data_IF_524788050238
#
_entry.id   IF_524788050238
#
_cell.length_a   1.000
_cell.length_b   1.000
_cell.length_c   1.000
_cell.angle_alpha   90.00
_cell.angle_beta   90.00
_cell.angle_gamma   90.00
#
_symmetry.space_group_name_H-M   'P 1'
#
loop_
_entity.id
_entity.type
_entity.pdbx_description
1 polymer ?
#
# COMPACT_ATOMS: atom_id res chain seq x y z
N UNK A 1 -19.99 -6.94 -11.29
CA UNK A 1 -19.83 -5.86 -10.87
C UNK A 1 -18.52 -5.45 -10.76
N UNK A 2 -18.31 -4.01 -11.87
CA UNK A 2 -16.69 -3.64 -12.10
C UNK A 2 -16.43 -3.30 -10.78
N UNK A 3 -15.46 -3.09 -10.27
CA UNK A 3 -14.84 -2.03 -9.47
C UNK A 3 -13.78 -1.66 -10.03
N UNK A 4 -14.08 -0.81 -10.93
CA UNK A 4 -12.88 -0.08 -11.78
C UNK A 4 -12.72 1.63 -11.55
N UNK A 5 -11.58 2.17 -11.43
CA UNK A 5 -11.91 3.81 -10.89
C UNK A 5 -11.86 4.80 -12.38
N UNK A 6 -12.40 5.83 -11.95
CA UNK A 6 -13.06 6.69 -13.40
C UNK A 6 -11.13 7.37 -13.15
N UNK A 7 -10.81 7.58 -12.34
CA UNK A 7 -9.43 8.07 -12.52
C UNK A 7 -8.04 7.46 -13.51
N UNK A 8 -8.47 5.71 -12.88
CA UNK A 8 -7.39 4.78 -14.01
C UNK A 8 -7.88 5.03 -15.54
N UNK A 9 -9.34 4.55 -15.95
CA UNK A 9 -9.78 4.77 -17.14
C UNK A 9 -9.48 6.45 -17.94
N UNK A 10 -9.59 7.00 -17.39
CA UNK A 10 -9.37 8.82 -17.39
C UNK A 10 -7.83 8.77 -18.28
N UNK A 11 -6.80 8.05 -17.14
CA UNK A 11 -5.23 7.80 -17.30
C UNK A 11 -5.48 7.03 -18.68
N UNK A 12 -6.01 5.84 -18.92
CA UNK A 12 -5.98 5.01 -20.21
C UNK A 12 -6.29 5.48 -21.43
N UNK A 13 -7.24 6.19 -21.22
CA UNK A 13 -7.58 7.25 -22.23
C UNK A 13 -6.60 8.56 -22.85
N UNK A 14 -5.99 9.06 -21.77
CA UNK A 14 -4.90 10.01 -22.20
C UNK A 14 -3.98 9.37 -22.66
N UNK A 15 -3.14 7.92 -22.61
CA UNK A 15 -2.48 7.68 -23.23
C UNK A 15 -2.43 7.43 -24.81
N UNK A 16 -3.77 6.99 -25.23
CA UNK A 16 -4.24 6.96 -26.99
C UNK A 16 -3.51 8.80 -27.39
N UNK A 17 -3.47 9.76 -26.66
CA UNK A 17 -3.17 11.28 -27.27
C UNK A 17 -1.97 12.26 -27.15
N UNK A 18 -1.02 11.30 -26.56
CA UNK A 18 0.43 11.84 -26.22
C UNK A 18 0.89 12.37 -27.68
N UNK A 19 0.22 12.23 -28.85
CA UNK A 19 1.34 12.37 -29.50
C UNK A 19 1.27 12.96 -31.03
N UNK A 20 -0.28 12.58 -31.30
CA UNK A 20 -1.28 12.94 -32.02
C UNK A 20 -2.82 12.75 -31.57
N UNK A 21 -4.20 13.29 -32.48
CA UNK A 21 -5.26 12.83 -31.80
C UNK A 21 -5.31 10.99 -31.65
N UNK A 22 -5.86 11.02 -30.79
CA UNK A 22 -5.95 9.47 -30.46
C UNK A 22 -7.55 8.79 -30.55
N UNK A 23 -7.82 7.57 -30.32
CA UNK A 23 -8.73 6.91 -29.96
C UNK A 23 -9.00 5.68 -28.78
N UNK A 24 -9.28 6.33 -27.56
CA UNK A 24 -10.02 5.52 -26.77
C UNK A 24 -11.49 4.53 -26.95
N UNK A 25 -11.21 3.05 -27.00
CA UNK A 25 -12.72 2.49 -26.94
C UNK A 25 -12.77 1.42 -25.55
N UNK A 26 -13.68 2.11 -25.17
CA UNK A 26 -14.08 1.69 -23.74
C UNK A 26 -15.51 0.46 -23.84
N UNK A 27 -15.14 -0.75 -23.35
CA UNK A 27 -15.80 -1.75 -23.54
C UNK A 27 -17.27 -1.78 -22.08
N UNK A 28 -17.24 -1.03 -22.34
CA UNK A 28 -18.32 -0.95 -21.86
C UNK A 28 -19.44 0.27 -21.49
N UNK A 29 -20.72 0.23 -20.97
CA UNK A 29 -21.71 1.49 -20.90
C UNK A 29 -21.39 2.27 -20.59
N UNK A 30 -21.76 3.55 -20.98
CA UNK A 30 -21.29 5.01 -20.35
C UNK A 30 -22.28 5.05 -19.16
N UNK A 31 -23.12 4.70 -18.56
CA UNK A 31 -23.71 4.25 -17.46
C UNK A 31 -23.10 3.83 -16.37
N UNK A 32 -22.34 2.73 -16.64
CA UNK A 32 -21.18 2.05 -15.62
C UNK A 32 -20.48 3.14 -15.41
N UNK A 33 -19.70 4.11 -16.03
CA UNK A 33 -18.41 4.92 -16.47
C UNK A 33 -18.95 5.79 -14.94
N UNK A 34 -20.56 6.63 -15.78
CA UNK A 34 -20.64 7.61 -15.04
C UNK A 34 -21.40 6.99 -13.35
N UNK A 35 -22.47 5.47 -13.09
CA UNK A 35 -23.08 5.33 -11.82
C UNK A 35 -22.13 4.53 -11.38
N UNK A 36 -21.38 3.29 -11.94
CA UNK A 36 -20.37 2.16 -10.86
C UNK A 36 -19.30 2.54 -10.61
N UNK A 37 -18.45 3.50 -11.50
CA UNK A 37 -17.24 3.30 -11.26
C UNK A 37 -17.00 4.25 -10.22
N UNK A 38 -15.84 3.61 -9.17
CA UNK A 38 -15.25 4.68 -8.10
C UNK A 38 -14.43 5.63 -8.64
N UNK A 39 -14.38 6.84 -7.90
CA UNK A 39 -13.13 7.93 -8.54
C UNK A 39 -12.17 8.00 -8.05
N UNK A 40 -11.59 7.55 -7.12
CA UNK A 40 -9.89 7.16 -7.03
C UNK A 40 -9.74 5.70 -6.28
N UNK A 41 -8.57 5.41 -6.30
CA UNK A 41 -8.29 3.95 -5.42
C UNK A 41 -7.85 4.70 -4.22
N UNK A 42 -8.45 3.69 -3.32
CA UNK A 42 -7.84 4.26 -1.85
C UNK A 42 -6.96 3.51 -1.80
N UNK A 43 -5.61 4.51 -1.15
CA UNK A 43 -4.33 4.88 -0.51
C UNK A 43 -4.22 3.28 -0.74
N UNK A 44 -2.48 2.61 -0.89
CA UNK A 44 -2.06 1.53 -1.17
C UNK A 44 -1.96 1.03 0.55
N UNK A 45 -1.58 2.15 1.28
CA UNK A 45 -1.08 2.03 2.97
C UNK A 45 -2.32 1.55 3.58
N UNK A 46 -3.86 1.60 2.83
CA UNK A 46 -4.96 1.06 3.56
C UNK A 46 -5.63 0.11 3.29
N UNK A 47 -4.70 -0.26 2.30
CA UNK A 47 -5.28 -2.04 1.56
C UNK A 47 -4.59 -2.99 1.58
N UNK A 48 -3.02 -2.79 1.92
CA UNK A 48 -2.07 -3.74 1.85
C UNK A 48 -1.51 -4.07 3.34
N UNK A 49 -1.18 -5.34 3.37
CA UNK A 49 -0.14 -6.00 4.72
C UNK A 49 0.99 -4.70 4.95
N UNK A 50 0.82 -4.03 5.80
CA UNK A 50 1.80 -3.35 6.84
C UNK A 50 3.11 -3.88 7.03
N UNK A 51 2.69 -5.18 7.17
CA UNK A 51 4.02 -5.78 7.94
C UNK A 51 5.10 -5.31 7.50
N UNK A 52 5.61 -5.90 5.98
CA UNK A 52 6.83 -5.45 5.14
C UNK A 52 7.61 -3.75 5.35
N UNK A 53 6.46 -2.85 5.12
CA UNK A 53 6.79 -1.84 4.97
C UNK A 53 7.37 -1.29 6.50
N UNK A 54 6.11 -2.05 7.69
CA UNK A 54 6.63 -1.53 9.45
C UNK A 54 8.14 -2.20 9.56
N UNK A 55 8.70 -3.71 9.01
CA UNK A 55 9.81 -3.87 9.12
C UNK A 55 11.11 -3.36 8.25
N UNK A 56 10.69 -2.58 7.20
CA UNK A 56 11.66 -1.69 6.44
C UNK A 56 11.64 -0.38 6.85
N UNK A 57 10.90 0.28 8.03
CA UNK A 57 10.65 1.11 8.71
C UNK A 57 11.85 1.07 9.75
N UNK A 58 11.73 0.01 10.72
CA UNK A 58 12.22 -0.51 11.75
C UNK A 58 13.59 -0.94 11.30
N UNK A 59 14.16 -1.71 10.18
CA UNK A 59 15.07 -1.92 9.68
C UNK A 59 16.07 -0.16 9.28
N UNK A 60 15.48 1.14 9.05
CA UNK A 60 16.37 1.81 9.04
C UNK A 60 16.92 2.49 10.64
N UNK A 61 16.41 1.58 11.63
CA UNK A 61 17.56 1.93 12.74
C UNK A 61 17.07 3.29 13.51
N UNK A 62 16.51 3.78 13.00
CA UNK A 62 15.66 5.59 13.55
C UNK A 62 15.85 5.24 15.01
N UNK A 63 16.31 5.21 16.11
CA UNK A 63 16.10 5.01 17.61
C UNK A 63 15.38 5.15 18.71
N UNK A 64 14.11 6.28 17.84
CA UNK A 64 13.02 6.99 18.34
C UNK A 64 11.39 7.09 17.49
N UNK A 65 12.07 5.87 16.47
CA UNK A 65 10.45 5.42 15.78
C UNK A 65 9.64 5.31 16.28
N UNK A 66 8.72 6.20 16.45
CA UNK A 66 7.43 4.93 16.76
C UNK A 66 6.31 4.77 16.05
N UNK A 67 6.24 3.66 15.38
CA UNK A 67 5.55 3.52 14.30
C UNK A 67 4.21 3.87 14.12
N UNK A 68 3.57 4.16 15.81
CA UNK A 68 2.00 4.59 16.03
C UNK A 68 1.93 5.22 16.13
N UNK A 69 2.80 6.62 16.63
CA UNK A 69 2.99 8.07 16.31
C UNK A 69 3.60 8.08 15.29
N UNK A 70 4.26 7.84 14.03
CA UNK A 70 4.53 8.30 12.73
C UNK A 70 3.42 8.82 11.63
N UNK A 71 4.25 10.06 11.42
CA UNK A 71 3.35 11.50 10.73
C UNK A 71 3.29 10.53 9.20
N UNK A 72 2.36 9.36 8.77
CA UNK A 72 2.10 8.99 7.65
C UNK A 72 1.05 10.13 6.60
N UNK A 73 1.28 10.31 5.59
CA UNK A 73 0.83 11.33 4.60
C UNK A 73 -0.58 11.19 4.95
N UNK A 74 -1.20 9.12 4.48
CA UNK A 74 -2.43 9.09 4.81
C UNK A 74 -2.30 7.99 5.95
N UNK A 75 -2.90 8.30 7.29
CA UNK A 75 -2.41 7.04 8.49
C UNK A 75 -3.50 5.97 7.80
N UNK A 76 -2.80 4.87 8.46
CA UNK A 76 -3.36 3.65 8.40
C UNK A 76 -3.81 3.90 9.45
N UNK A 77 -5.02 2.64 9.84
CA UNK A 77 -6.02 2.32 10.57
C UNK A 77 -4.77 1.94 11.74
N UNK A 78 -4.80 2.16 13.56
CA UNK A 78 -4.36 1.48 13.78
C UNK A 78 -4.51 -0.32 14.73
N UNK A 79 -5.62 -0.66 14.26
CA UNK A 79 -5.77 -1.75 14.00
C UNK A 79 -4.62 -2.64 13.31
N UNK A 80 -4.59 -2.41 11.56
CA UNK A 80 -3.22 -2.58 10.90
C UNK A 80 -2.10 -2.02 10.92
N UNK A 81 -1.81 -1.41 11.84
CA UNK A 81 -0.59 -1.38 12.51
C UNK A 81 -0.15 -1.84 13.49
N UNK A 82 -1.17 -2.57 14.56
CA UNK A 82 -0.99 -3.40 15.87
C UNK A 82 -0.69 -4.75 14.73
N UNK A 83 -1.67 -5.61 14.22
CA UNK A 83 -1.37 -6.71 13.47
C UNK A 83 -0.13 -6.57 12.61
N UNK A 84 0.19 -5.44 11.70
CA UNK A 84 1.65 -5.55 11.42
C UNK A 84 2.53 -6.25 12.64
N UNK A 85 2.42 -5.54 13.21
CA UNK A 85 3.23 -5.61 14.63
C UNK A 85 3.53 -6.75 15.05
N UNK A 86 2.35 -7.57 15.44
CA UNK A 86 1.78 -8.32 16.00
C UNK A 86 2.82 -9.84 14.57
N UNK A 87 2.21 -9.52 13.50
CA UNK A 87 2.99 -10.99 12.63
C UNK A 87 4.59 -10.64 12.38
N UNK A 88 5.00 -9.32 12.85
CA UNK A 88 6.06 -9.36 12.76
C UNK A 88 7.07 -9.89 14.20
N UNK A 89 6.57 -9.88 15.18
CA UNK A 89 6.36 -10.73 16.63
C UNK A 89 6.51 -12.11 16.39
N UNK A 90 5.49 -12.09 15.64
CA UNK A 90 5.41 -13.41 15.83
C UNK A 90 6.00 -14.62 14.63
N UNK A 91 7.05 -13.77 13.62
CA UNK A 91 8.12 -14.54 13.19
C UNK A 91 9.17 -14.08 13.82
N UNK A 92 9.71 -13.79 14.78
CA UNK A 92 11.08 -13.27 15.15
C UNK A 92 11.66 -12.29 14.53
N UNK A 93 11.09 -11.00 14.16
CA UNK A 93 11.64 -10.29 13.13
C UNK A 93 11.68 -9.23 14.10
N UNK A 94 10.76 -8.71 15.24
CA UNK A 94 10.84 -7.45 16.67
C UNK A 94 10.61 -8.48 17.55
N UNK A 95 11.67 -7.85 18.85
CA UNK A 95 11.59 -8.07 19.76
C UNK A 95 10.56 -7.59 20.42
N UNK A 96 9.76 -7.70 22.06
CA UNK A 96 8.92 -7.97 23.02
C UNK A 96 9.26 -6.50 23.34
N UNK A 97 10.27 -5.36 22.90
CA UNK A 97 10.62 -3.83 22.77
C UNK A 97 10.10 -3.01 21.93
N UNK A 98 9.52 -3.67 20.84
CA UNK A 98 9.35 -3.54 19.08
C UNK A 98 10.85 -2.64 18.55
N UNK A 99 11.85 -3.55 18.95
CA UNK A 99 13.09 -3.40 18.40
C UNK A 99 13.33 -4.57 17.07
N UNK A 100 14.11 -4.20 16.19
CA UNK A 100 14.18 -4.89 14.89
C UNK A 100 15.55 -6.48 15.61
N UNK A 101 15.16 -7.70 15.08
CA UNK A 101 15.94 -8.45 15.66
C UNK A 101 17.26 -8.64 14.88
N UNK A 102 18.51 -9.91 14.96
CA UNK A 102 19.16 -9.81 14.10
C UNK A 102 18.49 -10.68 12.56
N UNK A 103 17.20 -11.25 12.76
CA UNK A 103 16.71 -12.15 12.07
C UNK A 103 15.94 -11.12 10.99
N UNK A 104 15.02 -10.30 11.77
CA UNK A 104 14.63 -9.14 11.19
C UNK A 104 15.21 -8.21 10.44
N UNK A 105 16.80 -8.04 11.24
CA UNK A 105 17.45 -7.47 9.69
C UNK A 105 17.69 -8.08 8.83
N UNK A 106 17.89 -9.00 8.59
CA UNK A 106 18.53 -9.99 7.32
C UNK A 106 16.97 -10.39 6.72
N UNK A 107 15.52 -10.11 7.11
CA UNK A 107 14.68 -10.18 6.54
C UNK A 107 14.58 -9.16 5.86
N UNK A 108 14.62 -7.92 6.28
CA UNK A 108 14.30 -6.60 5.81
C UNK A 108 15.48 -6.55 4.55
N UNK A 109 16.86 -6.92 4.35
CA UNK A 109 17.70 -7.45 3.39
C UNK A 109 17.13 -7.70 1.70
N UNK A 110 16.18 -9.21 2.17
CA UNK A 110 15.66 -9.88 1.37
C UNK A 110 13.72 -9.37 1.01
N UNK A 111 13.71 -8.64 -0.52
CA UNK A 111 12.45 -8.06 -0.47
C UNK A 111 11.32 -9.09 -0.52
N UNK A 112 10.76 -9.53 0.50
CA UNK A 112 9.91 -10.78 0.43
C UNK A 112 8.84 -10.34 0.97
N UNK A 113 7.52 -10.32 0.00
CA UNK A 113 6.48 -9.99 0.55
C UNK A 113 5.97 -11.29 1.78
N UNK A 114 6.07 -10.64 3.12
CA UNK A 114 5.60 -11.38 4.25
C UNK A 114 4.01 -11.84 3.51
N UNK A 115 3.76 -13.45 3.88
CA UNK A 115 2.64 -13.95 3.36
C UNK A 115 1.26 -13.91 4.01
#
# INVERSE_FOLDING_TARGET
RVNDFRVQADQRAGRAGRTQSGKCYRLYPSSAYLDEFLDATVPEIQRSSLAGTVLHLKSLDLPDIDILHFDFLDPPSRESLEDALRQLYLIDAIDENGLITKVGQRMAGYNISLP
#
